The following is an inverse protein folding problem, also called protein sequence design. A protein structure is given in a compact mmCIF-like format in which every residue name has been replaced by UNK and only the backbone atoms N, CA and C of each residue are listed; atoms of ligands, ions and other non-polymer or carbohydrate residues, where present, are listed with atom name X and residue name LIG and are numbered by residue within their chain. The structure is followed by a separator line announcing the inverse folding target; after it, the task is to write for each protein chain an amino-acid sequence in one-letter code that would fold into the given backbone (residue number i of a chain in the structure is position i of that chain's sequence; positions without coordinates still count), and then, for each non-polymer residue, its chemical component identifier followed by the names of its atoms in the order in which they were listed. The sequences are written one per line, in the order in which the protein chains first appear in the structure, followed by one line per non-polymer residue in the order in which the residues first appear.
data_IF_672380697935
#
_entry.id   IF_672380697935
#
_cell.length_a   1.000
_cell.length_b   1.000
_cell.length_c   1.000
_cell.angle_alpha   90.00
_cell.angle_beta   90.00
_cell.angle_gamma   90.00
#
_symmetry.space_group_name_H-M   'P 1'
#
loop_
_entity.id
_entity.type
_entity.pdbx_description
1 polymer ?
#
# COMPACT_ATOMS: atom_id res chain seq x y z
N UNK A 1 -11.03 -7.90 30.08
CA UNK A 1 -10.49 -6.71 29.50
C UNK A 1 -9.27 -7.63 28.78
N UNK A 2 -8.11 -7.60 29.00
CA UNK A 2 -6.65 -8.12 28.29
C UNK A 2 -7.79 -9.05 27.25
N UNK A 3 -8.54 -10.00 27.26
CA UNK A 3 -8.87 -10.61 26.05
C UNK A 3 -9.29 -9.43 24.70
N UNK A 4 -9.90 -8.70 25.23
CA UNK A 4 -10.64 -7.85 24.45
C UNK A 4 -9.41 -6.83 23.65
N UNK A 5 -8.85 -6.61 23.95
CA UNK A 5 -7.44 -5.87 24.09
C UNK A 5 -6.37 -6.95 22.58
N UNK A 6 -6.32 -8.11 22.92
CA UNK A 6 -5.67 -8.76 21.74
C UNK A 6 -6.75 -9.05 21.23
N UNK A 7 -7.97 -9.68 21.49
CA UNK A 7 -8.99 -9.02 20.15
C UNK A 7 -8.77 -7.69 19.05
N UNK A 8 -8.38 -6.80 19.82
CA UNK A 8 -8.61 -5.78 19.12
C UNK A 8 -7.67 -5.46 18.28
N UNK A 9 -6.39 -5.88 18.83
CA UNK A 9 -4.93 -5.92 18.09
C UNK A 9 -5.47 -6.56 16.48
N UNK A 10 -5.50 -7.60 16.80
CA UNK A 10 -5.72 -8.98 15.88
C UNK A 10 -7.01 -8.09 14.50
N UNK A 11 -7.73 -7.31 15.38
CA UNK A 11 -8.24 -6.88 14.50
C UNK A 11 -7.66 -5.25 13.48
N UNK A 12 -6.95 -4.63 14.22
CA UNK A 12 -6.11 -3.55 13.99
C UNK A 12 -5.33 -4.06 12.63
N UNK A 13 -4.96 -5.02 12.79
CA UNK A 13 -4.00 -5.81 11.75
C UNK A 13 -4.60 -6.45 10.57
N UNK A 14 -6.05 -6.59 10.85
CA UNK A 14 -6.61 -7.18 9.88
C UNK A 14 -7.60 -6.22 9.05
N UNK A 15 -7.76 -4.56 9.62
CA UNK A 15 -8.07 -3.80 9.10
C UNK A 15 -6.89 -3.00 8.19
N UNK A 16 -5.72 -3.05 8.88
CA UNK A 16 -4.47 -2.92 7.60
C UNK A 16 -4.61 -3.99 5.85
N UNK A 17 -4.78 -5.08 6.30
CA UNK A 17 -4.70 -6.00 5.73
C UNK A 17 -6.06 -5.63 4.55
N UNK A 18 -7.08 -6.07 5.05
CA UNK A 18 -7.84 -5.12 4.38
C UNK A 18 -8.40 -4.02 3.67
N UNK A 19 -7.61 -2.91 3.88
CA UNK A 19 -7.58 -1.61 3.65
C UNK A 19 -6.56 -1.98 2.29
N UNK A 20 -5.66 -2.57 2.25
CA UNK A 20 -4.85 -2.93 0.96
C UNK A 20 -5.19 -3.41 0.30
N UNK A 21 -5.83 -4.28 0.19
CA UNK A 21 -6.42 -5.32 -0.54
C UNK A 21 -7.80 -4.31 -0.98
N UNK A 22 -8.63 -4.04 -0.45
CA UNK A 22 -9.68 -2.66 -1.36
C UNK A 22 -8.56 -1.73 -1.90
N UNK A 23 -7.11 -1.41 -1.22
CA UNK A 23 -6.68 0.01 -2.40
C UNK A 23 -6.03 -1.26 -3.52
N UNK A 24 -5.91 -2.22 -4.09
CA UNK A 24 -5.56 -3.14 -4.87
C UNK A 24 -7.07 -2.71 -5.51
N UNK A 25 -7.73 -3.23 -5.29
CA UNK A 25 -9.27 -3.61 -5.82
C UNK A 25 -9.78 -2.26 -6.37
N UNK A 26 -9.29 -1.03 -5.54
CA UNK A 26 -9.56 0.01 -5.83
C UNK A 26 -8.83 0.65 -7.32
N UNK A 27 -7.24 0.58 -6.88
CA UNK A 27 -6.39 0.36 -7.94
C UNK A 27 -7.14 -0.10 -9.73
N UNK A 28 -7.94 -1.41 -9.57
CA UNK A 28 -7.83 -2.20 -10.92
C UNK A 28 -9.30 -1.20 -11.06
N UNK A 29 -10.02 -0.76 -10.58
CA UNK A 29 -11.18 -0.65 -10.72
C UNK A 29 -10.97 0.81 -11.87
N UNK A 30 -10.12 1.85 -10.95
CA UNK A 30 -9.66 2.62 -11.70
C UNK A 30 -9.24 2.49 -13.07
N UNK A 31 -8.57 1.76 -13.33
CA UNK A 31 -7.75 1.07 -14.33
C UNK A 31 -9.38 1.05 -15.58
N UNK A 32 -9.98 0.07 -15.06
CA UNK A 32 -11.45 -0.03 -15.85
C UNK A 32 -12.48 0.78 -16.09
N UNK A 33 -11.69 2.24 -15.69
CA UNK A 33 -13.15 3.19 -16.44
C UNK A 33 -12.38 3.61 -17.27
N UNK A 34 -13.73 4.08 -18.09
CA UNK A 34 -13.37 4.83 -19.48
C UNK A 34 -14.17 6.19 -19.92
N UNK A 35 -14.77 6.68 -18.80
CA UNK A 35 -14.91 7.96 -18.81
C UNK A 35 -14.13 8.84 -17.32
N UNK A 36 -14.33 10.08 -18.32
CA UNK A 36 -13.46 11.17 -16.92
C UNK A 36 -14.25 11.05 -15.86
N UNK A 37 -15.14 11.15 -15.50
CA UNK A 37 -15.72 10.84 -14.38
C UNK A 37 -15.96 10.38 -13.45
N UNK A 38 -16.08 8.81 -14.30
CA UNK A 38 -16.06 7.38 -13.23
C UNK A 38 -14.57 7.46 -12.84
N UNK A 39 -13.32 7.83 -13.71
CA UNK A 39 -11.86 8.09 -13.37
C UNK A 39 -11.99 8.50 -12.20
N UNK A 40 -12.31 9.73 -12.10
CA UNK A 40 -12.17 10.77 -11.19
C UNK A 40 -13.03 10.38 -9.85
N UNK A 41 -14.18 9.54 -9.50
CA UNK A 41 -14.51 8.99 -8.90
C UNK A 41 -14.16 7.74 -7.94
N UNK A 42 -13.25 6.94 -9.05
CA UNK A 42 -12.46 5.60 -8.69
C UNK A 42 -11.18 6.39 -7.88
N UNK A 43 -10.61 7.44 -8.53
CA UNK A 43 -9.30 7.82 -8.01
C UNK A 43 -9.36 8.34 -6.40
N UNK A 44 -11.02 8.91 -6.15
CA UNK A 44 -11.07 9.40 -4.77
C UNK A 44 -11.30 8.17 -4.16
N UNK A 45 -11.65 6.77 -4.32
CA UNK A 45 -11.91 5.73 -3.41
C UNK A 45 -9.68 5.32 -3.32
N UNK A 46 -9.61 5.40 -4.18
CA UNK A 46 -7.99 5.18 -4.25
C UNK A 46 -7.38 5.78 -3.18
N UNK A 47 -7.86 7.30 -3.30
CA UNK A 47 -7.05 8.18 -1.95
C UNK A 47 -7.59 7.87 -0.92
N UNK A 48 -8.84 7.72 -0.39
CA UNK A 48 -9.24 7.55 0.41
C UNK A 48 -9.05 5.94 1.43
N UNK A 49 -8.46 5.06 0.37
CA UNK A 49 -7.80 3.57 0.87
C UNK A 49 -6.37 3.92 1.33
N UNK A 50 -5.85 4.95 0.78
CA UNK A 50 -4.44 5.49 1.20
C UNK A 50 -4.46 5.94 2.54
N UNK A 51 -5.71 7.06 2.83
CA UNK A 51 -5.64 7.85 3.98
C UNK A 51 -6.02 7.04 5.10
N UNK A 52 -6.38 5.76 5.04
CA UNK A 52 -6.93 4.69 5.94
C UNK A 52 -5.99 4.16 6.31
N UNK A 53 -5.17 3.43 5.21
CA UNK A 53 -3.84 3.03 5.55
C UNK A 53 -2.81 4.23 6.51
N UNK A 54 -2.73 5.03 6.02
CA UNK A 54 -1.25 6.31 6.60
C UNK A 54 -2.00 6.12 8.38
N UNK A 55 -3.67 6.07 8.25
CA UNK A 55 -4.09 6.50 9.66
C UNK A 55 -3.99 5.80 10.64
N UNK A 56 -3.75 4.36 10.50
CA UNK A 56 -4.01 2.88 10.77
C UNK A 56 -2.56 2.58 11.42
N UNK A 57 -2.92 2.54 12.67
CA UNK A 57 -1.15 1.78 13.07
C UNK A 57 -1.30 0.66 12.62
N UNK A 58 0.31 0.14 12.66
CA UNK A 58 0.79 -1.02 12.22
C UNK A 58 0.93 -1.80 13.70
N UNK A 59 0.66 -3.24 13.94
CA UNK A 59 0.82 -3.89 14.66
C UNK A 59 1.63 -4.80 14.69
N UNK A 60 2.08 -5.61 13.53
CA UNK A 60 3.09 -6.13 12.79
C UNK A 60 3.73 -6.07 11.75
N UNK A 61 4.27 -6.80 11.70
CA UNK A 61 5.48 -6.62 9.78
C UNK A 61 4.80 -6.76 8.77
N UNK A 62 3.60 -6.98 8.71
CA UNK A 62 3.05 -6.83 7.43
C UNK A 62 2.67 -5.69 7.47
N UNK A 63 1.76 -4.93 8.67
CA UNK A 63 1.43 -3.77 8.44
C UNK A 63 2.63 -2.70 8.53
N UNK A 64 3.79 -2.56 8.65
CA UNK A 64 4.62 -1.97 8.47
C UNK A 64 5.02 -1.85 6.99
N UNK A 65 5.17 -2.96 6.59
CA UNK A 65 5.68 -3.26 5.41
C UNK A 65 4.37 -2.97 4.19
N UNK A 66 2.73 -2.74 4.20
CA UNK A 66 1.91 -2.23 3.83
C UNK A 66 2.43 -0.90 3.33
N UNK A 67 2.52 0.05 4.76
CA UNK A 67 2.60 1.24 4.70
C UNK A 67 3.92 1.61 4.07
N UNK A 68 5.36 1.12 3.88
CA UNK A 68 6.57 1.42 3.57
C UNK A 68 6.05 1.13 1.90
N UNK A 69 5.59 0.28 1.47
CA UNK A 69 5.16 -0.50 0.10
C UNK A 69 4.41 1.11 -0.36
N UNK A 70 3.64 1.73 0.19
CA UNK A 70 2.51 2.56 -0.31
C UNK A 70 3.61 3.87 -0.42
N UNK A 71 4.29 4.21 0.70
CA UNK A 71 5.38 5.44 0.35
C UNK A 71 6.19 4.94 -1.14
N UNK A 72 6.87 4.19 -1.08
CA UNK A 72 7.61 3.95 -2.37
C UNK A 72 7.05 3.83 -3.72
N UNK A 73 5.61 3.51 -3.70
CA UNK A 73 4.96 3.15 -4.66
C UNK A 73 4.32 4.60 -5.33
N UNK A 74 4.25 5.96 -4.18
CA UNK A 74 3.79 6.58 -4.24
C UNK A 74 4.88 7.75 -4.74
N UNK A 75 6.40 7.78 -4.25
CA UNK A 75 7.39 8.39 -4.40
C UNK A 75 7.67 8.53 -5.85
N UNK A 76 7.43 6.97 -6.78
CA UNK A 76 7.99 7.08 -7.82
C UNK A 76 9.37 6.16 -8.61
N UNK A 77 9.78 6.22 -6.71
CA UNK A 77 11.21 5.51 -6.77
C UNK A 77 11.04 3.89 -7.04
N UNK A 78 12.12 3.34 -7.67
CA UNK A 78 12.82 2.02 -8.17
C UNK A 78 13.46 2.04 -7.15
N UNK A 79 12.74 1.08 -6.48
CA UNK A 79 13.47 0.43 -5.25
C UNK A 79 15.18 -0.43 -5.41
N UNK A 80 15.42 -1.10 -6.70
CA UNK A 80 16.62 -1.20 -7.34
C UNK A 80 17.35 -0.07 -7.65
N UNK A 81 17.32 1.49 -8.35
CA UNK A 81 17.39 1.91 -8.50
C UNK A 81 17.71 3.46 -7.35
N UNK A 82 17.81 3.40 -6.51
CA UNK A 82 17.12 4.71 -6.08
C UNK A 82 18.14 5.33 -5.46
N UNK A 83 18.02 6.39 -5.47
CA UNK A 83 19.48 7.63 -4.99
C UNK A 83 19.18 7.41 -3.23
N UNK A 84 20.40 7.86 -2.69
CA UNK A 84 20.39 8.55 -1.19
C UNK A 84 19.69 9.01 0.10
N UNK A 85 18.80 9.67 -1.27
CA UNK A 85 17.47 10.34 -0.87
C UNK A 85 16.47 9.85 0.08
N UNK A 86 16.01 8.23 -0.44
CA UNK A 86 15.67 7.94 0.01
C UNK A 86 16.16 6.06 0.54
N UNK A 87 17.11 6.30 0.50
CA UNK A 87 18.31 4.71 1.39
C UNK A 87 17.25 3.93 2.00
N UNK A 88 17.59 4.88 3.24
CA UNK A 88 16.72 4.59 4.76
C UNK A 88 15.47 3.78 4.34
N UNK A 89 14.39 4.45 3.27
CA UNK A 89 13.28 3.82 3.46
C UNK A 89 13.07 2.57 2.44
N UNK A 90 13.94 2.84 1.45
CA UNK A 90 14.23 1.68 0.69
C UNK A 90 14.71 0.09 1.53
N UNK A 91 15.93 0.41 2.18
CA UNK A 91 16.72 -0.64 3.00
C UNK A 91 15.35 -0.92 3.89
N UNK A 92 14.58 -0.68 4.84
CA UNK A 92 13.43 -1.20 5.64
C UNK A 92 12.60 -1.68 4.97
N UNK A 93 12.02 -0.69 3.56
CA UNK A 93 11.17 -1.86 2.78
C UNK A 93 11.68 -3.60 2.58
N UNK A 94 12.96 -3.39 2.43
CA UNK A 94 13.84 -4.62 1.96
C UNK A 94 13.61 -5.54 2.27
N UNK A 95 14.14 -4.81 3.94
CA UNK A 95 14.05 -5.47 5.43
C UNK A 95 12.68 -6.57 5.77
N UNK A 96 11.66 -5.62 5.26
CA UNK A 96 10.07 -5.84 5.40
C UNK A 96 9.66 -7.37 4.60
N UNK A 97 10.53 -6.85 2.94
CA UNK A 97 10.33 -8.34 2.03
C UNK A 97 10.66 -9.26 2.72
N UNK A 98 12.11 -9.45 3.50
CA UNK A 98 12.61 -10.30 3.62
C UNK A 98 12.05 -11.20 5.01
N UNK A 99 11.84 -10.11 5.78
CA UNK A 99 11.13 -11.30 6.95
C UNK A 99 9.86 -11.10 6.79
N UNK A 100 9.03 -10.70 5.93
CA UNK A 100 7.72 -11.36 5.53
C UNK A 100 7.94 -12.42 4.47
N UNK A 101 8.90 -12.19 3.71
CA UNK A 101 8.88 -13.68 2.29
C UNK A 101 8.03 -13.46 1.12
N UNK A 102 8.03 -11.76 1.07
CA UNK A 102 6.29 -11.27 0.00
C UNK A 102 6.82 -10.00 -0.21
N UNK A 103 6.85 -9.65 -1.63
CA UNK A 103 6.76 -8.70 -2.02
C UNK A 103 5.74 -7.61 -2.14
N UNK A 104 5.38 -6.83 -1.41
CA UNK A 104 4.01 -6.01 -1.76
C UNK A 104 3.88 -5.14 -2.84
N UNK A 105 5.23 -3.91 -2.72
CA UNK A 105 5.16 -3.54 -3.99
C UNK A 105 5.26 -4.14 -5.10
N UNK A 106 5.81 -5.44 -5.71
CA UNK A 106 5.39 -6.19 -6.67
C UNK A 106 3.95 -6.32 -7.12
N UNK A 107 3.30 -6.30 -5.91
CA UNK A 107 1.81 -6.93 -6.06
C UNK A 107 1.22 -5.94 -6.28
N UNK A 108 1.42 -4.60 -5.66
CA UNK A 108 0.97 -3.28 -6.39
C UNK A 108 1.22 -2.80 -7.85
N UNK A 109 2.56 -2.82 -8.13
CA UNK A 109 3.11 -2.67 -9.60
C UNK A 109 2.08 -2.92 -10.73
N UNK A 110 1.97 -4.53 -10.55
CA UNK A 110 1.18 -5.19 -11.73
C UNK A 110 -0.33 -4.20 -11.83
N UNK A 111 -1.01 -3.33 -10.84
CA UNK A 111 -2.04 -3.10 -11.05
C UNK A 111 -2.08 -1.58 -11.00
N UNK A 112 -1.18 -0.54 -11.34
CA UNK A 112 -0.84 0.53 -11.70
C UNK A 112 -1.18 1.02 -13.33
N UNK A 113 -2.14 1.56 -13.26
CA UNK A 113 -2.31 2.24 -15.03
C UNK A 113 -1.58 2.29 -15.91
N UNK A 114 -0.94 2.69 -16.82
CA UNK A 114 -0.21 2.62 -18.27
C UNK A 114 0.27 3.78 -17.69
N UNK A 115 -0.43 4.84 -17.64
CA UNK A 115 -0.42 6.29 -18.12
C UNK A 115 0.21 6.59 -16.21
N UNK A 116 0.01 6.31 -15.46
CA UNK A 116 0.84 6.03 -13.86
C UNK A 116 2.37 5.68 -14.01
N UNK A 117 2.63 4.47 -14.58
CA UNK A 117 3.90 3.61 -14.52
C UNK A 117 4.81 4.42 -15.69
N UNK A 118 3.87 4.89 -16.70
CA UNK A 118 5.07 5.11 -17.61
C UNK A 118 6.05 6.59 -17.94
N UNK A 119 6.01 7.08 -16.35
CA UNK A 119 6.59 8.45 -16.02
C UNK A 119 7.81 8.31 -16.06
#
# INVERSE_FOLDING_TARGET
MRRLSQHMDGHMNRTLRDAFERWKDALIDQDRQTTQAARHRAHARVRSMEDLIAETPADDIEGIGIKLALYVNMSGVDPEKADSSVEQVLSAYKDCRRVLGRDLLAEVKGLMPAWQQGV
#
